data_IF_684143846714
#
_entry.id   IF_684143846714
#
_cell.length_a   1.000
_cell.length_b   1.000
_cell.length_c   1.000
_cell.angle_alpha   90.00
_cell.angle_beta   90.00
_cell.angle_gamma   90.00
#
_symmetry.space_group_name_H-M   'P 1'
#
loop_
_entity.id
_entity.type
_entity.pdbx_description
1 polymer ?
#
# COMPACT_ATOMS: atom_id res chain seq x y z
N UNK A 1 -37.40 26.29 -14.08
CA UNK A 1 -36.16 26.50 -14.15
C UNK A 1 -35.44 25.51 -13.05
N UNK A 2 -34.92 24.68 -13.48
CA UNK A 2 -34.12 22.98 -12.42
C UNK A 2 -33.07 23.91 -11.37
N UNK A 3 -33.41 23.71 -9.77
CA UNK A 3 -32.49 24.42 -9.57
C UNK A 3 -31.25 23.27 -9.32
N UNK A 4 -30.06 24.02 -9.62
CA UNK A 4 -28.69 23.72 -9.93
C UNK A 4 -28.49 21.91 -8.55
N UNK A 5 -28.03 21.38 -9.46
CA UNK A 5 -27.59 20.13 -8.86
C UNK A 5 -26.27 20.05 -7.26
N UNK A 6 -26.85 20.25 -5.95
CA UNK A 6 -25.47 20.53 -5.12
C UNK A 6 -24.94 19.44 -5.10
N UNK A 7 -23.56 19.05 -5.77
CA UNK A 7 -22.82 18.34 -5.53
C UNK A 7 -21.87 18.55 -4.02
N UNK A 8 -22.22 17.37 -2.84
CA UNK A 8 -21.91 17.85 -1.97
C UNK A 8 -19.94 17.69 -2.38
N UNK A 9 -19.76 18.69 -1.40
CA UNK A 9 -17.63 18.81 -1.53
C UNK A 9 -17.17 17.49 -1.68
N UNK A 10 -16.33 17.13 -2.78
CA UNK A 10 -15.57 15.84 -2.20
C UNK A 10 -15.08 15.91 -1.26
N UNK A 11 -15.14 14.74 -0.49
CA UNK A 11 -14.13 14.39 0.93
C UNK A 11 -12.54 14.04 0.17
N UNK A 12 -12.19 15.11 -0.09
CA UNK A 12 -10.91 14.66 -1.09
C UNK A 12 -9.83 13.67 0.20
N UNK A 13 -10.32 13.41 1.02
CA UNK A 13 -10.07 12.10 1.92
C UNK A 13 -10.07 11.02 0.92
N UNK A 14 -9.29 10.97 -0.31
CA UNK A 14 -9.10 9.42 -0.90
C UNK A 14 -8.32 9.06 0.15
N UNK A 15 -8.81 7.76 0.96
CA UNK A 15 -8.25 7.17 1.77
C UNK A 15 -7.67 5.80 0.98
N UNK A 16 -6.58 5.54 0.64
CA UNK A 16 -5.81 4.26 -0.33
C UNK A 16 -6.46 2.94 0.43
N UNK A 17 -6.11 3.28 2.11
CA UNK A 17 -6.07 2.26 2.65
C UNK A 17 -8.21 1.49 2.91
N UNK A 18 -8.99 1.95 2.54
CA UNK A 18 -10.34 2.48 2.86
C UNK A 18 -11.11 1.24 3.87
N UNK A 19 -10.73 -0.23 3.35
CA UNK A 19 -11.73 -0.97 3.98
C UNK A 19 -10.80 -1.75 5.44
N UNK A 20 -9.14 -1.58 5.46
CA UNK A 20 -8.84 -1.90 6.71
C UNK A 20 -9.26 -1.12 8.51
N UNK A 21 -9.84 0.25 8.11
CA UNK A 21 -9.78 1.16 9.47
C UNK A 21 -11.14 0.48 10.09
N UNK A 22 -12.17 0.16 9.53
CA UNK A 22 -13.51 -0.10 10.45
C UNK A 22 -13.65 -1.40 10.81
N UNK A 23 -12.83 -1.66 11.68
CA UNK A 23 -12.76 -2.73 13.01
C UNK A 23 -13.98 -3.42 12.68
N UNK A 24 -15.25 -2.55 12.85
CA UNK A 24 -16.76 -3.25 13.01
C UNK A 24 -17.17 -3.60 11.54
N UNK A 25 -16.53 -3.68 11.02
CA UNK A 25 -17.29 -4.40 9.26
C UNK A 25 -16.11 -4.79 8.41
N UNK A 26 -14.50 -4.71 9.02
CA UNK A 26 -13.69 -5.12 8.13
C UNK A 26 -13.53 -6.50 8.25
N UNK A 27 -14.11 -7.22 6.97
CA UNK A 27 -14.22 -8.62 6.55
C UNK A 27 -12.69 -8.89 6.10
N UNK A 28 -11.52 -8.71 6.50
CA UNK A 28 -9.83 -8.89 6.04
C UNK A 28 -9.36 -9.50 7.24
N UNK A 29 -8.83 -10.38 7.05
CA UNK A 29 -7.21 -10.76 7.91
C UNK A 29 -6.39 -10.22 8.09
N UNK A 30 -5.64 -9.86 6.45
CA UNK A 30 -4.39 -9.07 6.59
C UNK A 30 -4.21 -8.51 5.35
N UNK A 31 -4.01 -7.73 5.14
CA UNK A 31 -3.66 -6.72 3.91
C UNK A 31 -2.49 -6.57 3.48
N UNK A 32 -2.09 -5.90 1.88
CA UNK A 32 -0.87 -5.59 1.10
C UNK A 32 -1.08 -4.42 0.28
N UNK A 33 -0.07 -3.27 0.70
CA UNK A 33 -0.11 -2.63 -0.42
C UNK A 33 1.45 -2.74 -0.98
N UNK A 34 0.96 -3.55 -2.62
CA UNK A 34 2.23 -3.68 -3.18
C UNK A 34 2.42 -2.28 -4.05
N UNK A 35 4.01 -1.49 -4.53
CA UNK A 35 3.94 -0.30 -5.53
C UNK A 35 3.29 0.57 -5.16
N UNK A 36 2.59 0.59 -3.88
CA UNK A 36 1.75 2.13 -3.71
C UNK A 36 2.24 3.48 -4.75
N UNK A 37 1.13 4.28 -4.14
CA UNK A 37 1.27 6.14 -4.81
C UNK A 37 1.06 6.09 -3.46
N UNK A 38 1.44 8.02 -3.31
CA UNK A 38 1.14 8.63 -2.46
C UNK A 38 0.49 8.14 -1.24
N UNK A 39 1.97 7.77 -0.63
CA UNK A 39 1.83 7.24 1.12
C UNK A 39 1.53 8.17 2.00
N UNK A 40 -0.05 8.30 2.73
CA UNK A 40 -0.09 8.64 3.54
C UNK A 40 0.17 7.98 5.15
N UNK A 41 1.27 8.87 5.55
CA UNK A 41 1.74 8.46 7.10
C UNK A 41 0.88 8.14 8.04
N UNK A 42 -0.37 9.02 8.16
CA UNK A 42 -1.46 9.48 9.14
C UNK A 42 -2.47 8.10 8.92
N UNK A 43 -2.05 7.27 7.64
CA UNK A 43 -3.16 6.54 7.38
C UNK A 43 -3.17 5.08 7.90
N UNK A 44 -1.67 5.03 8.64
CA UNK A 44 -1.00 3.83 9.24
C UNK A 44 -1.98 3.56 10.69
N UNK A 45 -2.42 4.75 11.24
CA UNK A 45 -2.62 4.72 12.72
C UNK A 45 -3.84 4.36 12.42
N UNK A 46 -4.93 4.17 11.18
CA UNK A 46 -6.39 3.35 11.23
C UNK A 46 -6.17 2.38 10.88
N UNK A 47 -5.19 1.41 9.97
CA UNK A 47 -4.94 -0.08 10.11
C UNK A 47 -4.93 -0.64 11.18
N UNK A 48 -6.10 -1.44 10.71
CA UNK A 48 -6.26 -2.46 12.20
C UNK A 48 -6.46 -4.12 12.14
N UNK A 49 -5.49 -4.63 10.84
CA UNK A 49 -5.14 -5.54 10.39
C UNK A 49 -3.81 -5.83 10.22
N UNK A 50 -3.25 -7.11 10.42
CA UNK A 50 -1.59 -7.51 9.76
C UNK A 50 -1.28 -6.71 8.52
N UNK A 51 -0.57 -6.22 8.65
CA UNK A 51 -0.19 -4.81 7.13
C UNK A 51 1.16 -5.33 6.26
N UNK A 52 1.42 -4.94 5.01
CA UNK A 52 2.53 -5.04 4.48
C UNK A 52 2.49 -4.12 3.42
N UNK A 53 3.50 -3.44 2.95
CA UNK A 53 3.89 -2.23 2.64
C UNK A 53 5.51 -2.54 1.42
N UNK A 54 5.23 -2.84 0.26
CA UNK A 54 5.99 -2.65 -0.32
C UNK A 54 6.33 -1.16 -1.55
N UNK A 55 7.58 -0.47 -0.91
CA UNK A 55 7.46 1.02 -1.92
C UNK A 55 8.26 0.86 -2.97
N UNK A 56 8.14 1.52 -3.89
CA UNK A 56 9.34 1.73 -5.08
C UNK A 56 10.06 2.34 -4.75
N UNK A 57 10.82 3.30 -5.92
CA UNK A 57 11.64 3.98 -6.14
C UNK A 57 11.41 5.43 -5.91
N UNK A 58 10.00 5.86 -6.54
CA UNK A 58 9.24 6.88 -6.61
C UNK A 58 8.48 7.27 -4.91
N UNK A 59 8.85 6.53 -3.93
CA UNK A 59 8.37 7.23 -2.92
C UNK A 59 9.28 8.23 -2.16
N UNK A 60 9.09 8.97 -1.22
CA UNK A 60 10.11 9.83 -0.23
C UNK A 60 10.67 8.57 0.91
N UNK A 61 11.88 8.08 0.99
CA UNK A 61 12.11 7.11 2.06
C UNK A 61 11.39 7.47 3.35
N UNK A 62 11.49 9.13 3.90
CA UNK A 62 11.01 9.76 4.80
C UNK A 62 9.35 9.78 5.03
N UNK A 63 8.97 9.57 3.94
CA UNK A 63 7.33 9.00 3.81
C UNK A 63 6.84 7.75 4.56
N UNK A 64 7.80 7.27 4.17
CA UNK A 64 7.41 5.64 3.96
C UNK A 64 8.15 4.89 5.45
N UNK A 65 9.14 5.59 5.91
CA UNK A 65 9.67 5.30 7.35
C UNK A 65 8.37 6.04 8.20
N UNK A 66 7.65 6.88 8.43
CA UNK A 66 7.43 7.93 9.25
C UNK A 66 5.58 7.06 8.84
N UNK A 67 5.13 6.14 8.12
CA UNK A 67 4.30 5.17 7.83
C UNK A 67 4.76 4.16 8.75
N UNK A 68 5.40 3.20 8.63
CA UNK A 68 5.86 2.22 9.17
C UNK A 68 5.96 2.21 10.66
N UNK A 69 6.61 3.12 11.25
CA UNK A 69 6.38 4.20 12.34
C UNK A 69 5.07 4.36 13.06
N UNK A 70 4.19 4.44 12.07
CA UNK A 70 3.11 4.38 12.67
C UNK A 70 1.79 3.58 12.71
N UNK A 71 2.24 2.43 12.05
CA UNK A 71 1.91 1.17 12.63
C UNK A 71 1.81 0.22 13.43
N UNK A 72 0.56 -0.24 14.31
CA UNK A 72 0.48 -0.34 15.19
C UNK A 72 0.19 -1.89 15.55
N UNK A 73 -0.05 -2.51 13.98
CA UNK A 73 -0.18 -4.41 14.09
C UNK A 73 1.04 -4.71 13.61
N UNK A 74 1.00 -6.11 13.31
CA UNK A 74 2.02 -6.99 13.05
C UNK A 74 2.18 -5.90 11.54
N UNK A 75 3.26 -5.73 11.36
CA UNK A 75 3.94 -5.72 9.55
C UNK A 75 5.33 -5.64 8.85
N UNK A 76 4.77 -5.12 7.74
CA UNK A 76 6.15 -5.23 7.22
C UNK A 76 6.35 -4.31 6.14
N UNK A 77 7.40 -3.19 6.68
CA UNK A 77 7.52 -2.07 5.28
C UNK A 77 9.05 -2.01 4.63
N UNK A 78 8.82 -1.97 3.40
CA UNK A 78 10.32 -2.35 2.64
C UNK A 78 10.02 -1.75 1.39
N UNK A 79 11.53 -0.85 1.03
CA UNK A 79 11.51 -0.27 -0.36
C UNK A 79 12.60 -1.29 -1.07
N UNK A 80 11.85 -1.54 -2.54
CA UNK A 80 12.57 -1.88 -3.76
C UNK A 80 12.86 -0.41 -4.57
N UNK A 81 13.99 0.27 -3.88
CA UNK A 81 14.68 1.38 -4.28
C UNK A 81 14.80 1.31 -5.76
N UNK A 82 15.55 0.58 -6.17
CA UNK A 82 15.27 0.65 -7.58
C UNK A 82 14.49 -0.08 -8.70
N UNK A 83 13.39 -0.29 -7.98
CA UNK A 83 12.14 -0.94 -9.19
C UNK A 83 10.94 0.65 -9.03
N UNK A 84 10.56 0.54 -10.53
CA UNK A 84 9.49 1.58 -10.63
C UNK A 84 8.10 1.64 -10.10
N UNK A 85 7.44 2.27 -10.12
CA UNK A 85 6.17 2.18 -9.84
C UNK A 85 4.93 1.20 -10.29
N UNK A 86 4.79 0.37 -10.02
CA UNK A 86 3.81 -0.89 -10.78
C UNK A 86 4.64 -1.94 -11.13
N UNK A 87 6.25 -1.79 -10.88
CA UNK A 87 6.62 -3.28 -10.96
C UNK A 87 6.67 -4.86 -10.43
N UNK A 88 5.50 -4.79 -9.20
CA UNK A 88 5.21 -6.35 -9.43
C UNK A 88 3.43 -6.30 -10.15
N UNK A 89 3.72 -5.53 -11.59
CA UNK A 89 2.14 -5.34 -12.12
C UNK A 89 2.85 -4.93 -13.56
N UNK A 90 1.88 -4.16 -14.55
CA UNK A 90 2.20 -4.62 -15.87
C UNK A 90 3.32 -3.70 -16.12
N UNK A 91 4.12 -2.63 -15.45
CA UNK A 91 5.17 -2.00 -15.46
C UNK A 91 6.76 -2.52 -15.51
N UNK A 92 6.64 -4.04 -14.53
CA UNK A 92 8.00 -4.88 -14.66
C UNK A 92 8.72 -4.97 -16.47
N UNK A 93 10.06 -4.23 -16.47
CA UNK A 93 10.93 -5.06 -17.60
C UNK A 93 11.14 -5.94 -17.04
N UNK A 94 10.34 -7.12 -17.75
CA UNK A 94 10.59 -8.41 -17.29
C UNK A 94 11.88 -9.30 -17.91
N UNK A 95 12.14 -8.65 -19.09
CA UNK A 95 13.49 -8.41 -19.93
C UNK A 95 14.70 -8.52 -18.92
N UNK A 96 14.95 -7.26 -18.05
CA UNK A 96 15.96 -7.45 -16.90
C UNK A 96 15.49 -8.44 -16.13
N UNK A 97 16.68 -9.46 -16.37
CA UNK A 97 16.84 -10.63 -15.04
C UNK A 97 17.13 -9.97 -13.59
N UNK A 98 17.43 -9.07 -13.04
CA UNK A 98 17.19 -8.19 -11.78
C UNK A 98 15.58 -7.76 -11.55
N UNK A 99 14.94 -7.22 -12.26
CA UNK A 99 13.40 -6.56 -12.14
C UNK A 99 12.55 -7.76 -11.98
N UNK A 100 12.82 -9.02 -12.74
CA UNK A 100 12.29 -10.30 -13.24
C UNK A 100 12.17 -11.15 -11.29
N UNK A 101 13.90 -11.24 -10.94
CA UNK A 101 14.17 -11.78 -9.58
C UNK A 101 13.47 -10.46 -8.91
N UNK A 102 13.45 -9.27 -8.58
CA UNK A 102 12.63 -8.36 -7.54
C UNK A 102 10.99 -8.92 -7.95
N UNK A 103 10.70 -9.04 -9.20
CA UNK A 103 8.68 -9.20 -9.34
C UNK A 103 8.48 -10.52 -8.40
N UNK A 104 9.28 -11.32 -8.37
CA UNK A 104 9.49 -13.00 -8.04
C UNK A 104 9.55 -12.55 -6.59
N UNK A 105 10.31 -11.53 -5.81
CA UNK A 105 10.66 -11.46 -4.66
C UNK A 105 9.80 -10.77 -3.72
N UNK A 106 8.66 -10.13 -4.52
CA UNK A 106 7.69 -9.25 -4.27
C UNK A 106 6.41 -10.19 -3.84
N UNK A 107 5.87 -10.66 -4.76
CA UNK A 107 4.72 -11.65 -5.00
C UNK A 107 5.23 -12.90 -3.39
N UNK A 108 6.89 -13.12 -3.35
CA UNK A 108 6.99 -14.31 -2.00
C UNK A 108 7.05 -13.46 -1.33
N UNK A 109 7.51 -12.32 -0.95
CA UNK A 109 7.64 -11.10 0.32
C UNK A 109 6.04 -11.31 1.06
N UNK A 110 5.09 -11.14 -0.26
CA UNK A 110 3.61 -10.92 0.07
C UNK A 110 3.32 -12.50 0.73
N UNK A 111 3.34 -13.28 0.04
CA UNK A 111 2.96 -14.72 0.38
C UNK A 111 3.32 -14.94 1.78
N UNK A 112 4.66 -15.07 1.87
CA UNK A 112 5.01 -15.14 3.28
C UNK A 112 4.65 -14.84 4.39
N UNK A 113 4.15 -13.35 4.43
CA UNK A 113 3.33 -12.37 5.31
C UNK A 113 2.11 -12.79 5.69
N UNK A 114 1.26 -13.19 4.57
CA UNK A 114 0.25 -14.00 4.91
C UNK A 114 -0.12 -15.35 4.93
N UNK A 115 0.94 -15.96 4.82
CA UNK A 115 1.17 -17.34 5.32
C UNK A 115 1.49 -17.27 6.86
N UNK A 116 1.85 -16.10 7.49
CA UNK A 116 2.06 -16.14 9.13
C UNK A 116 0.84 -15.53 9.68
N UNK A 117 -0.41 -14.77 9.05
CA UNK A 117 -1.02 -14.10 9.72
C UNK A 117 -2.75 -14.44 8.86
#
# INVERSE_FOLDING_TARGET
>A
MVPPLRVPPLNLNLIPELVTANTSQNPFAVAAATHPAMIGPADAEKIAVPYILLASQEEAPETVQAFDERLSVPHRVETFGDQVHGWMAARADLSDSWVREEDLRGYWTVLRFWGEH
#
